data_IF_859861125756
#
_entry.id   IF_859861125756
#
_cell.length_a   1.000
_cell.length_b   1.000
_cell.length_c   1.000
_cell.angle_alpha   90.00
_cell.angle_beta   90.00
_cell.angle_gamma   90.00
#
_symmetry.space_group_name_H-M   'P 1'
#
loop_
_entity.id
_entity.type
_entity.pdbx_description
1 polymer ?
#
# COMPACT_ATOMS: atom_id res chain seq x y z
N UNK A 1 -49.61 -43.70 25.23
CA UNK A 1 -48.85 -42.94 24.25
C UNK A 1 -48.18 -41.77 25.25
N UNK A 2 -47.13 -41.88 25.62
CA UNK A 2 -46.22 -41.55 26.41
C UNK A 2 -45.66 -39.98 25.58
N UNK A 3 -45.66 -38.74 25.93
CA UNK A 3 -45.07 -37.05 25.10
C UNK A 3 -43.93 -37.28 26.09
N UNK A 4 -42.60 -37.19 25.29
CA UNK A 4 -41.36 -37.37 25.70
C UNK A 4 -41.15 -35.33 25.88
N UNK A 5 -40.78 -35.19 26.95
CA UNK A 5 -41.10 -33.72 27.26
C UNK A 5 -39.48 -32.91 27.23
N UNK A 6 -38.71 -33.61 26.67
CA UNK A 6 -37.02 -33.27 25.87
C UNK A 6 -36.82 -32.12 25.51
N UNK A 7 -37.90 -32.05 24.17
CA UNK A 7 -37.54 -31.03 22.82
C UNK A 7 -38.55 -29.69 23.48
N UNK A 8 -39.00 -29.77 24.01
CA UNK A 8 -39.60 -28.27 24.08
C UNK A 8 -38.72 -27.40 25.11
N UNK A 9 -38.09 -28.33 25.90
CA UNK A 9 -37.10 -27.84 27.18
C UNK A 9 -35.84 -27.01 26.47
N UNK A 10 -35.31 -28.36 25.70
CA UNK A 10 -34.37 -27.50 25.11
C UNK A 10 -34.22 -25.91 23.81
N UNK A 11 -35.44 -26.09 23.62
CA UNK A 11 -35.51 -24.94 22.31
C UNK A 11 -36.28 -24.20 23.47
N UNK A 12 -36.86 -23.99 24.60
CA UNK A 12 -36.71 -22.50 25.09
C UNK A 12 -35.08 -22.28 26.01
N UNK A 13 -33.91 -23.50 26.50
CA UNK A 13 -33.12 -22.91 26.47
C UNK A 13 -32.07 -22.32 25.49
N UNK A 14 -32.27 -23.30 24.23
CA UNK A 14 -31.53 -22.13 23.29
C UNK A 14 -32.09 -20.73 22.67
N UNK A 15 -33.68 -20.31 23.03
CA UNK A 15 -33.96 -19.12 23.06
C UNK A 15 -33.35 -18.27 24.45
N UNK A 16 -33.47 -18.25 25.25
CA UNK A 16 -33.17 -17.63 26.35
C UNK A 16 -31.80 -17.83 26.28
N UNK A 17 -30.92 -18.65 26.14
CA UNK A 17 -29.01 -18.74 25.95
C UNK A 17 -28.97 -17.49 24.55
N UNK A 18 -29.87 -17.54 23.58
CA UNK A 18 -29.80 -16.47 22.65
C UNK A 18 -30.31 -14.67 22.41
N UNK A 19 -31.32 -15.14 23.69
CA UNK A 19 -31.93 -13.65 24.31
C UNK A 19 -30.34 -12.97 25.28
N UNK A 20 -29.88 -13.89 26.35
CA UNK A 20 -28.60 -13.17 26.76
C UNK A 20 -27.67 -12.91 26.20
N UNK A 21 -27.54 -13.45 25.21
CA UNK A 21 -26.19 -13.77 24.39
C UNK A 21 -26.13 -11.82 23.74
N UNK A 22 -27.57 -11.84 22.98
CA UNK A 22 -27.91 -10.36 22.69
C UNK A 22 -27.65 -9.27 23.76
N UNK A 23 -28.43 -9.57 24.66
CA UNK A 23 -28.84 -8.87 25.98
C UNK A 23 -27.34 -8.80 26.78
N UNK A 24 -26.75 -8.92 26.38
CA UNK A 24 -24.78 -9.37 27.43
C UNK A 24 -24.87 -8.15 27.44
N UNK A 25 -24.61 -7.25 28.84
CA UNK A 25 -23.84 -5.94 28.88
C UNK A 25 -22.26 -5.98 28.81
N UNK A 26 -21.64 -5.15 27.54
CA UNK A 26 -20.44 -4.85 27.45
C UNK A 26 -19.77 -3.97 28.39
N UNK A 27 -18.75 -4.22 28.91
CA UNK A 27 -18.02 -3.09 29.93
C UNK A 27 -16.80 -2.91 29.15
N UNK A 28 -16.49 -1.55 29.08
CA UNK A 28 -15.40 -0.65 28.53
C UNK A 28 -14.14 -0.76 29.47
N UNK A 29 -12.98 -0.68 28.59
CA UNK A 29 -11.73 -0.45 29.82
C UNK A 29 -11.99 0.65 30.84
N UNK A 30 -12.29 2.16 30.55
CA UNK A 30 -13.24 2.95 31.38
C UNK A 30 -14.40 2.75 32.87
N UNK A 31 -15.03 1.52 32.01
CA UNK A 31 -15.84 1.15 33.41
C UNK A 31 -15.00 0.15 34.22
N UNK A 32 -14.25 -0.53 33.85
CA UNK A 32 -13.87 -1.92 34.58
C UNK A 32 -12.46 -1.46 35.50
N UNK A 33 -12.04 -0.43 34.98
CA UNK A 33 -11.03 -0.02 35.86
C UNK A 33 -10.83 0.66 37.18
N UNK A 34 -12.04 1.30 37.34
CA UNK A 34 -12.62 2.10 38.25
C UNK A 34 -13.15 1.38 39.53
N UNK A 35 -13.73 0.16 38.97
CA UNK A 35 -14.34 -0.83 39.85
C UNK A 35 -13.46 -1.82 40.12
N UNK A 36 -12.37 -2.23 39.74
CA UNK A 36 -11.30 -3.18 40.24
C UNK A 36 -10.10 -2.08 41.51
N UNK A 37 -10.25 -0.78 41.12
CA UNK A 37 -9.44 0.11 41.58
C UNK A 37 -9.93 -0.10 43.32
N UNK A 38 -11.05 0.22 43.10
CA UNK A 38 -12.03 0.63 44.08
C UNK A 38 -12.25 -0.87 45.08
N UNK A 39 -11.83 -2.05 44.40
CA UNK A 39 -12.01 -3.02 45.41
C UNK A 39 -10.37 -3.65 45.88
N UNK A 40 -9.27 -2.88 44.85
CA UNK A 40 -8.21 -3.32 45.61
C UNK A 40 -7.89 -1.92 46.96
N UNK A 41 -8.61 -0.75 46.70
CA UNK A 41 -8.24 0.17 47.89
C UNK A 41 -9.02 -0.82 49.19
N UNK A 42 -9.90 -1.26 49.18
CA UNK A 42 -10.23 -2.04 50.35
C UNK A 42 -11.26 -1.45 51.30
N UNK A 43 -11.78 -0.11 50.59
CA UNK A 43 -12.67 0.30 51.64
C UNK A 43 -14.25 -0.27 52.16
N UNK A 44 -14.74 -1.30 51.14
CA UNK A 44 -15.76 -2.35 51.26
C UNK A 44 -15.45 -2.98 50.83
N UNK A 45 -16.39 -4.34 51.34
CA UNK A 45 -16.12 -5.79 50.90
C UNK A 45 -16.43 -5.91 49.31
N UNK A 46 -15.87 -6.77 49.13
CA UNK A 46 -15.64 -7.04 47.25
C UNK A 46 -17.21 -7.53 46.85
N UNK A 47 -18.05 -8.14 47.40
CA UNK A 47 -19.44 -8.61 47.55
C UNK A 47 -20.21 -7.27 47.68
N UNK A 48 -20.39 -6.23 48.85
CA UNK A 48 -20.51 -5.10 48.43
C UNK A 48 -20.57 -4.40 47.23
N UNK A 49 -19.21 -3.97 46.77
CA UNK A 49 -18.66 -3.27 45.63
C UNK A 49 -19.62 -4.19 44.43
N UNK A 50 -19.57 -5.42 44.11
CA UNK A 50 -20.25 -5.90 42.92
C UNK A 50 -21.57 -5.91 43.21
N UNK A 51 -22.66 -5.43 44.64
CA UNK A 51 -23.72 -5.63 44.33
C UNK A 51 -23.74 -3.84 44.17
N UNK A 52 -23.40 -2.95 44.51
CA UNK A 52 -23.62 -1.51 44.53
C UNK A 52 -23.42 -1.03 42.84
N UNK A 53 -22.43 -1.58 41.96
CA UNK A 53 -21.55 -2.18 40.43
C UNK A 53 -22.93 -3.20 39.77
N UNK A 54 -23.66 -3.30 40.10
CA UNK A 54 -24.27 -4.46 39.53
C UNK A 54 -23.66 -5.81 38.72
N UNK A 55 -22.68 -6.08 39.69
CA UNK A 55 -21.70 -6.84 38.35
C UNK A 55 -21.72 -8.27 39.46
N UNK A 56 -21.47 -9.31 38.80
CA UNK A 56 -21.15 -10.40 39.39
C UNK A 56 -19.63 -10.69 39.84
N UNK A 57 -19.46 -11.19 41.20
CA UNK A 57 -18.23 -11.38 42.06
C UNK A 57 -17.38 -11.76 40.62
N UNK A 58 -17.59 -12.49 40.15
CA UNK A 58 -16.79 -13.87 39.19
C UNK A 58 -16.14 -12.70 38.08
N UNK A 59 -16.58 -11.56 37.68
CA UNK A 59 -15.93 -10.82 36.61
C UNK A 59 -14.73 -9.94 37.15
N UNK A 60 -15.03 -9.53 38.41
CA UNK A 60 -14.50 -8.92 39.46
C UNK A 60 -13.23 -9.05 39.23
N UNK A 61 -13.00 -10.68 40.30
CA UNK A 61 -11.68 -11.42 39.84
C UNK A 61 -11.12 -11.88 38.85
N UNK A 62 -11.92 -12.15 38.09
CA UNK A 62 -11.67 -11.77 36.26
C UNK A 62 -10.61 -10.71 36.06
N UNK A 63 -11.19 -9.16 35.71
CA UNK A 63 -10.87 -8.47 35.32
C UNK A 63 -9.63 -7.71 36.32
N UNK A 64 -9.62 -8.03 37.49
CA UNK A 64 -8.39 -7.50 39.02
C UNK A 64 -7.01 -8.33 38.32
N UNK A 65 -7.18 -9.78 38.02
CA UNK A 65 -5.66 -11.02 37.92
C UNK A 65 -5.67 -10.55 36.30
N UNK A 66 -5.95 -10.21 35.36
CA UNK A 66 -6.02 -9.49 33.91
C UNK A 66 -5.50 -8.01 34.31
N UNK A 67 -5.62 -7.24 35.23
CA UNK A 67 -4.77 -5.75 35.51
C UNK A 67 -3.65 -5.79 35.97
N UNK A 68 -3.32 -6.48 37.33
CA UNK A 68 -2.30 -6.83 37.87
C UNK A 68 -1.38 -7.89 37.30
N UNK A 69 -1.49 -8.67 36.57
CA UNK A 69 -1.02 -9.41 35.13
C UNK A 69 -0.05 -8.77 34.35
N UNK A 70 -1.53 -7.77 33.14
CA UNK A 70 -0.75 -6.70 32.90
C UNK A 70 0.57 -5.82 33.17
N UNK A 71 -0.16 -5.21 34.63
CA UNK A 71 0.65 -4.38 35.57
C UNK A 71 2.39 -4.77 35.96
N UNK A 72 2.61 -6.29 36.02
CA UNK A 72 3.37 -7.20 36.26
C UNK A 72 4.35 -7.17 35.41
N UNK A 73 3.63 -7.43 34.19
CA UNK A 73 4.34 -7.65 32.83
C UNK A 73 4.68 -6.42 32.36
N UNK A 74 4.46 -5.21 32.66
CA UNK A 74 4.88 -3.99 32.06
C UNK A 74 5.96 -3.41 33.25
N UNK A 75 5.84 -3.08 34.28
CA UNK A 75 6.77 -3.11 35.40
C UNK A 75 8.13 -4.24 35.02
N UNK A 76 7.83 -5.30 35.03
CA UNK A 76 9.08 -5.96 34.00
C UNK A 76 9.73 -5.99 32.98
N UNK A 77 8.96 -4.75 32.35
CA UNK A 77 10.02 -4.57 30.92
C UNK A 77 9.38 -5.05 29.73
N UNK A 78 8.41 -6.29 30.19
CA UNK A 78 7.84 -7.13 29.08
C UNK A 78 7.28 -6.92 28.28
N UNK A 79 7.20 -5.38 28.08
CA UNK A 79 6.11 -5.19 26.95
C UNK A 79 6.61 -4.25 25.75
N UNK A 80 7.03 -5.12 24.45
CA UNK A 80 6.96 -4.49 23.13
C UNK A 80 7.04 -2.82 23.01
N UNK A 81 8.59 -2.61 23.62
CA UNK A 81 8.81 -1.23 22.27
C UNK A 81 8.35 -1.65 21.26
N UNK A 82 7.73 -1.34 20.28
CA UNK A 82 7.22 -1.50 18.94
C UNK A 82 8.73 -1.31 18.13
N UNK A 83 9.53 -1.44 18.31
CA UNK A 83 11.07 -2.04 17.99
C UNK A 83 11.98 -1.76 18.82
N UNK A 84 12.75 -2.86 18.78
CA UNK A 84 14.10 -2.50 19.56
C UNK A 84 15.10 -1.45 18.96
N UNK A 85 15.42 -0.82 19.59
CA UNK A 85 16.05 0.43 19.39
C UNK A 85 17.56 0.24 18.63
N UNK A 86 18.32 -1.17 18.56
CA UNK A 86 19.18 -1.46 17.60
C UNK A 86 18.43 -1.77 16.35
N UNK A 87 17.09 -2.57 16.47
CA UNK A 87 16.27 -3.08 14.67
C UNK A 87 16.05 -1.88 14.36
N UNK A 88 15.47 -0.86 14.89
CA UNK A 88 15.06 0.59 14.24
C UNK A 88 15.86 1.43 14.00
N UNK A 89 17.67 1.22 14.40
CA UNK A 89 18.63 2.15 13.76
C UNK A 89 19.14 1.41 12.61
N UNK A 90 19.09 0.06 12.48
CA UNK A 90 19.70 -0.70 11.60
C UNK A 90 18.52 -0.52 10.39
N UNK A 91 17.14 -0.64 10.55
CA UNK A 91 16.32 -0.38 9.76
C UNK A 91 15.97 1.03 9.09
N UNK A 92 16.57 1.95 9.99
CA UNK A 92 16.10 3.13 9.35
C UNK A 92 18.12 3.49 8.25
N UNK A 93 19.33 2.68 9.22
CA UNK A 93 20.58 2.98 8.29
C UNK A 93 20.21 2.20 6.50
N UNK A 94 20.01 0.88 7.35
CA UNK A 94 19.18 0.34 5.71
C UNK A 94 18.44 1.18 4.76
N UNK A 95 17.39 2.22 5.14
CA UNK A 95 16.47 3.03 4.02
C UNK A 95 17.53 3.80 3.91
N UNK A 96 18.29 4.34 4.57
CA UNK A 96 18.76 5.39 4.04
C UNK A 96 19.89 4.67 3.22
N UNK A 97 20.48 4.27 2.97
CA UNK A 97 21.38 3.45 1.72
C UNK A 97 20.51 3.32 0.58
N UNK A 98 19.56 3.05 1.32
CA UNK A 98 18.24 2.12 -0.16
C UNK A 98 18.47 3.84 -1.05
N UNK A 99 18.03 4.48 -0.36
CA UNK A 99 17.45 5.92 -0.53
C UNK A 99 18.83 7.08 -1.41
N UNK A 100 19.87 6.58 -1.32
CA UNK A 100 20.98 6.97 -1.41
C UNK A 100 21.33 6.40 -2.94
N UNK A 101 21.25 4.79 -3.31
CA UNK A 101 21.36 3.93 -3.84
C UNK A 101 20.16 4.72 -5.10
N UNK A 102 18.94 4.76 -4.81
CA UNK A 102 17.87 4.79 -5.50
C UNK A 102 18.24 6.19 -6.72
N UNK A 103 18.80 7.18 -5.73
CA UNK A 103 18.96 8.43 -5.73
C UNK A 103 20.38 8.71 -7.33
N UNK A 104 21.31 7.71 -6.92
CA UNK A 104 22.19 7.40 -7.88
C UNK A 104 21.84 6.77 -9.38
N UNK A 105 21.07 5.84 -9.11
CA UNK A 105 20.03 5.05 -10.05
C UNK A 105 19.64 5.73 -10.54
N UNK A 106 18.85 7.07 -10.29
CA UNK A 106 17.92 7.90 -11.18
C UNK A 106 18.65 9.14 -11.48
N UNK A 107 19.94 9.31 -10.86
CA UNK A 107 20.90 10.24 -11.55
C UNK A 107 21.92 9.30 -12.94
N UNK A 108 22.30 8.64 -12.28
CA UNK A 108 22.64 7.28 -13.91
C UNK A 108 21.34 6.95 -14.98
N UNK A 109 20.28 7.05 -14.43
CA UNK A 109 19.21 6.90 -15.76
C UNK A 109 18.90 8.58 -16.69
N UNK A 110 19.26 9.52 -15.62
CA UNK A 110 18.80 10.69 -16.27
C UNK A 110 19.87 11.25 -17.45
N UNK A 111 21.11 10.57 -17.14
CA UNK A 111 22.59 11.08 -17.20
C UNK A 111 22.60 9.67 -18.48
N UNK A 112 22.31 8.37 -18.76
CA UNK A 112 22.27 7.67 -19.78
C UNK A 112 20.78 7.97 -20.54
N UNK A 113 19.34 8.59 -20.23
CA UNK A 113 19.01 8.98 -21.10
C UNK A 113 19.35 10.27 -21.79
N UNK A 114 19.98 11.73 -20.86
CA UNK A 114 20.81 12.66 -22.09
C UNK A 114 21.78 12.06 -23.18
N UNK A 115 22.52 11.06 -22.65
CA UNK A 115 22.88 10.25 -23.50
C UNK A 115 22.84 9.89 -24.67
N UNK A 116 21.76 9.05 -23.89
CA UNK A 116 21.09 8.21 -25.46
C UNK A 116 20.19 9.00 -26.71
N UNK A 117 19.62 10.18 -25.93
CA UNK A 117 19.19 11.50 -26.53
C UNK A 117 20.00 11.97 -27.23
N UNK A 118 21.27 12.05 -27.04
CA UNK A 118 22.55 12.17 -27.81
C UNK A 118 22.72 11.49 -29.00
N UNK A 119 22.89 9.97 -28.50
CA UNK A 119 23.08 9.07 -29.67
C UNK A 119 22.10 8.69 -30.65
N UNK A 120 21.11 9.07 -30.34
CA UNK A 120 19.64 9.14 -31.12
C UNK A 120 19.96 10.04 -32.32
N UNK A 121 20.35 10.73 -32.20
CA UNK A 121 20.69 11.92 -33.37
C UNK A 121 21.61 11.39 -34.21
N UNK A 122 22.32 10.37 -33.75
CA UNK A 122 23.51 9.97 -34.84
C UNK A 122 23.05 8.18 -35.05
N UNK A 123 22.25 7.40 -34.18
CA UNK A 123 21.77 6.22 -34.67
C UNK A 123 19.76 5.90 -34.81
N UNK A 124 19.79 6.43 -36.00
CA UNK A 124 18.11 6.60 -36.42
C UNK A 124 17.03 6.41 -35.81
N UNK A 125 16.25 6.91 -35.71
CA UNK A 125 14.57 6.46 -35.24
C UNK A 125 14.56 5.28 -36.19
N UNK A 126 13.72 4.28 -35.43
CA UNK A 126 13.04 3.18 -35.82
C UNK A 126 11.97 3.48 -36.41
N UNK A 127 11.54 2.91 -37.61
CA UNK A 127 10.37 3.47 -38.82
C UNK A 127 9.37 3.75 -37.95
N UNK A 128 8.76 3.19 -36.72
CA UNK A 128 7.76 3.72 -36.32
C UNK A 128 7.74 4.70 -35.48
N UNK A 129 9.18 5.18 -34.80
CA UNK A 129 8.93 6.56 -34.21
C UNK A 129 8.80 7.59 -34.76
N UNK A 130 9.40 7.27 -36.39
CA UNK A 130 9.82 8.15 -37.35
C UNK A 130 8.17 8.49 -37.99
N UNK A 131 7.41 7.44 -38.12
CA UNK A 131 5.97 7.66 -38.70
C UNK A 131 5.33 8.65 -37.34
N UNK A 132 5.63 8.50 -35.68
CA UNK A 132 4.31 9.11 -34.21
C UNK A 132 4.92 10.16 -34.66
N UNK A 133 6.02 10.84 -35.22
CA UNK A 133 6.79 12.23 -35.50
C UNK A 133 5.89 12.94 -36.60
N UNK A 134 5.78 11.98 -37.63
CA UNK A 134 4.78 13.18 -38.82
C UNK A 134 3.34 13.25 -38.63
N UNK A 135 2.66 11.96 -37.54
CA UNK A 135 1.63 11.87 -37.03
C UNK A 135 1.44 13.35 -36.21
N UNK A 136 2.38 13.17 -34.95
CA UNK A 136 2.55 14.18 -34.37
C UNK A 136 2.64 15.93 -34.54
N UNK A 137 3.22 15.83 -35.72
CA UNK A 137 3.02 17.11 -36.83
C UNK A 137 1.88 17.49 -37.22
N UNK A 138 1.36 16.57 -37.97
CA UNK A 138 0.57 16.83 -38.67
C UNK A 138 -1.02 16.97 -37.88
N UNK A 139 -1.16 16.32 -36.50
CA UNK A 139 -2.31 16.88 -35.87
C UNK A 139 -2.03 17.81 -34.88
N UNK A 140 -0.75 18.47 -34.75
CA UNK A 140 -0.46 19.70 -33.55
C UNK A 140 -0.87 20.97 -34.13
N UNK A 141 -1.65 21.39 -33.35
CA UNK A 141 -2.23 22.95 -33.28
C UNK A 141 -1.14 24.02 -33.34
N UNK A 142 0.41 23.78 -32.97
CA UNK A 142 1.81 24.47 -33.11
C UNK A 142 1.69 24.82 -34.71
N UNK A 143 2.30 25.35 -35.04
CA UNK A 143 3.42 25.40 -36.05
C UNK A 143 4.28 24.46 -35.87
N UNK A 144 4.89 24.25 -37.10
CA UNK A 144 5.73 23.01 -37.15
C UNK A 144 6.80 23.13 -36.92
N UNK A 145 7.60 24.61 -36.69
CA UNK A 145 8.73 24.71 -36.37
C UNK A 145 8.49 24.69 -34.26
N UNK A 146 7.81 24.95 -33.42
CA UNK A 146 7.66 24.56 -32.12
C UNK A 146 7.72 23.58 -31.86
N UNK A 147 7.09 22.44 -32.69
CA UNK A 147 6.49 21.23 -32.56
C UNK A 147 7.97 20.56 -32.44
N UNK A 148 8.73 20.32 -33.78
CA UNK A 148 10.01 20.18 -33.77
C UNK A 148 11.12 20.23 -33.04
N UNK A 149 11.23 21.47 -32.39
CA UNK A 149 11.76 22.28 -31.39
C UNK A 149 11.49 21.27 -30.08
N UNK A 150 10.22 21.27 -29.88
CA UNK A 150 10.24 20.40 -28.53
C UNK A 150 10.14 18.69 -28.41
N UNK A 151 10.18 18.70 -29.95
CA UNK A 151 10.54 16.79 -30.05
C UNK A 151 12.11 16.67 -30.32
N UNK A 152 12.99 18.34 -30.28
CA UNK A 152 14.32 17.90 -30.87
C UNK A 152 15.08 17.42 -32.24
N UNK A 153 13.78 17.23 -33.27
CA UNK A 153 14.08 16.94 -34.27
C UNK A 153 14.76 18.18 -35.25
N UNK A 154 15.66 18.08 -35.91
CA UNK A 154 16.18 19.27 -36.85
C UNK A 154 15.42 18.80 -38.02
N UNK A 155 14.61 20.91 -38.33
CA UNK A 155 13.95 20.53 -39.26
C UNK A 155 14.27 19.79 -40.65
N UNK A 156 15.58 20.12 -41.00
CA UNK A 156 16.15 19.35 -42.45
C UNK A 156 16.11 17.69 -42.38
N UNK A 157 16.20 17.02 -41.02
CA UNK A 157 15.74 15.64 -40.67
C UNK A 157 13.94 15.01 -41.43
N UNK A 158 13.69 16.27 -40.56
CA UNK A 158 11.87 16.38 -40.18
C UNK A 158 11.82 16.31 -41.77
N UNK A 159 11.51 16.99 -42.50
CA UNK A 159 11.16 17.19 -44.09
C UNK A 159 11.94 16.31 -45.13
N UNK A 160 13.22 15.89 -44.92
CA UNK A 160 13.60 14.67 -45.52
C UNK A 160 12.99 13.37 -45.07
N UNK A 161 12.67 12.90 -44.65
CA UNK A 161 11.44 11.96 -43.42
C UNK A 161 10.09 11.98 -44.26
N UNK A 162 10.17 13.39 -44.23
CA UNK A 162 8.65 13.42 -44.84
C UNK A 162 7.94 13.29 -46.07
N UNK A 163 8.77 13.75 -46.57
CA UNK A 163 9.67 13.19 -48.46
C UNK A 163 9.42 11.74 -48.79
N UNK A 164 10.17 11.21 -48.29
CA UNK A 164 10.36 9.41 -47.85
C UNK A 164 9.10 8.74 -48.15
N UNK A 165 8.51 9.42 -46.84
CA UNK A 165 7.19 9.30 -46.60
C UNK A 165 6.06 9.05 -47.94
N UNK A 166 5.90 10.53 -48.15
CA UNK A 166 5.11 10.87 -49.53
C UNK A 166 5.95 10.49 -50.57
N UNK A 167 6.45 9.79 -50.87
CA UNK A 167 7.28 9.06 -52.29
C UNK A 167 6.84 7.52 -52.01
N UNK A 168 7.19 7.04 -50.72
CA UNK A 168 7.33 5.35 -50.47
C UNK A 168 6.34 5.02 -49.16
N UNK A 169 5.59 5.88 -48.87
CA UNK A 169 5.03 5.19 -47.71
C UNK A 169 5.69 4.47 -46.24
N UNK A 170 5.44 4.33 -45.25
CA UNK A 170 6.03 3.52 -44.42
C UNK A 170 7.33 2.60 -44.57
N UNK A 171 7.88 2.34 -45.50
CA UNK A 171 8.89 1.76 -45.70
C UNK A 171 9.95 2.81 -46.39
N UNK A 172 8.95 3.90 -46.56
CA UNK A 172 10.33 4.76 -46.72
C UNK A 172 11.05 4.97 -45.88
N UNK A 173 10.40 4.74 -44.54
CA UNK A 173 11.01 5.06 -43.29
C UNK A 173 11.64 3.91 -42.51
N UNK A 174 12.35 3.50 -43.29
CA UNK A 174 12.86 2.06 -42.31
C UNK A 174 14.37 2.35 -42.32
N UNK A 175 15.14 1.43 -41.89
CA UNK A 175 16.07 1.85 -42.15
C UNK A 175 17.02 0.72 -43.00
N UNK A 176 18.28 1.48 -43.72
CA UNK A 176 18.42 1.06 -44.82
C UNK A 176 19.19 -0.47 -44.65
N UNK A 177 18.92 -1.08 -43.66
CA UNK A 177 19.35 -2.51 -43.68
C UNK A 177 18.04 -3.45 -43.51
N UNK A 178 17.04 -3.07 -43.41
CA UNK A 178 15.39 -3.60 -43.58
C UNK A 178 14.89 -3.73 -44.84
N UNK A 179 15.49 -2.84 -46.10
CA UNK A 179 15.21 -2.86 -47.41
C UNK A 179 16.51 -4.09 -48.09
N UNK A 180 17.58 -3.66 -47.72
CA UNK A 180 18.53 -4.73 -48.05
C UNK A 180 17.68 -6.57 -47.31
N UNK A 181 17.60 -6.32 -46.41
CA UNK A 181 17.24 -7.84 -45.99
C UNK A 181 15.44 -8.61 -46.84
N UNK A 182 14.65 -7.25 -47.37
CA UNK A 182 13.36 -7.66 -48.31
C UNK A 182 13.48 -7.96 -49.59
N UNK A 183 14.95 -7.80 -50.43
CA UNK A 183 15.74 -7.69 -51.52
C UNK A 183 16.07 -8.89 -51.67
N UNK A 184 16.33 -10.00 -50.99
CA UNK A 184 17.11 -11.05 -50.80
C UNK A 184 16.01 -12.04 -50.59
N UNK A 185 14.93 -12.23 -51.24
CA UNK A 185 14.37 -13.19 -51.33
C UNK A 185 13.42 -13.36 -53.08
#
# INVERSE_FOLDING_TARGET
>A
MKQTPGTSKDAADKLVTGINHKTRKHYSAEEKIPIVLAGLRGEENIAALCRREGIATRLYYGWSRELLEAGKKRLAGDTVRQATSPEIKDLRAGAAALKEAVANLTLENRLLEKACWGRRRHMGYQASDKLEFIRLVELSHLPVKRTLDKLGIPKTTFYRQQDRYQMFGELGLEHALAIAQAIEI
#
